data_IF_331829457492
#
_entry.id   IF_331829457492
#
_cell.length_a   1.000
_cell.length_b   1.000
_cell.length_c   1.000
_cell.angle_alpha   90.00
_cell.angle_beta   90.00
_cell.angle_gamma   90.00
#
_symmetry.space_group_name_H-M   'P 1'
#
loop_
_entity.id
_entity.type
_entity.pdbx_description
1 polymer ?
#
# COMPACT_ATOMS: atom_id res chain seq x y z
N UNK A 1 -29.47 -33.45 -2.27
CA UNK A 1 -29.93 -32.25 -1.95
C UNK A 1 -31.26 -31.54 -2.20
N UNK A 2 -32.19 -30.76 -1.62
CA UNK A 2 -33.24 -30.63 -1.89
C UNK A 2 -33.70 -29.42 -2.88
N UNK A 3 -34.45 -29.75 -4.05
CA UNK A 3 -34.02 -28.23 -5.06
C UNK A 3 -34.46 -27.13 -4.72
N UNK A 4 -35.62 -26.80 -3.34
CA UNK A 4 -35.29 -25.65 -2.65
C UNK A 4 -34.61 -24.93 -2.14
N UNK A 5 -33.11 -25.96 -1.84
CA UNK A 5 -31.78 -25.42 -1.34
C UNK A 5 -31.37 -24.81 -2.58
N UNK A 6 -31.29 -25.44 -3.55
CA UNK A 6 -30.38 -25.20 -4.51
C UNK A 6 -31.19 -23.53 -5.38
N UNK A 7 -32.32 -23.63 -5.39
CA UNK A 7 -33.17 -22.00 -5.65
C UNK A 7 -32.47 -21.05 -5.54
N UNK A 8 -32.95 -21.11 -3.65
CA UNK A 8 -32.34 -20.32 -2.43
C UNK A 8 -30.81 -19.54 -2.42
N UNK A 9 -30.12 -20.79 -3.10
CA UNK A 9 -28.79 -20.57 -3.04
C UNK A 9 -28.20 -19.75 -4.46
N UNK A 10 -28.92 -19.80 -5.73
CA UNK A 10 -28.60 -19.71 -6.72
C UNK A 10 -29.05 -18.05 -6.67
N UNK A 11 -30.18 -17.59 -6.09
CA UNK A 11 -30.86 -16.40 -5.78
C UNK A 11 -29.95 -15.52 -4.86
N UNK A 12 -29.61 -16.26 -3.55
CA UNK A 12 -28.27 -15.54 -2.90
C UNK A 12 -27.13 -14.89 -3.52
N UNK A 13 -26.50 -16.13 -4.05
CA UNK A 13 -25.04 -15.93 -4.80
C UNK A 13 -25.36 -14.99 -6.51
N UNK A 14 -26.73 -14.78 -6.78
CA UNK A 14 -26.63 -13.96 -7.66
C UNK A 14 -26.95 -12.45 -7.11
N UNK A 15 -27.59 -12.09 -6.09
CA UNK A 15 -27.58 -10.98 -5.55
C UNK A 15 -26.37 -10.73 -4.86
N UNK A 16 -25.88 -11.54 -4.25
CA UNK A 16 -23.99 -10.86 -3.73
C UNK A 16 -23.30 -10.68 -4.54
N UNK A 17 -23.29 -11.37 -5.54
CA UNK A 17 -21.95 -11.27 -6.45
C UNK A 17 -22.59 -9.84 -7.73
N UNK A 18 -23.65 -9.61 -7.97
CA UNK A 18 -24.16 -8.14 -8.82
C UNK A 18 -24.03 -6.95 -7.40
N UNK A 19 -23.84 -7.20 -5.71
CA UNK A 19 -23.85 -6.31 -5.31
C UNK A 19 -22.64 -5.90 -5.36
N UNK A 20 -21.60 -7.01 -5.02
CA UNK A 20 -19.94 -6.90 -5.29
C UNK A 20 -19.66 -6.42 -6.29
N UNK A 21 -20.03 -6.55 -7.76
CA UNK A 21 -19.99 -5.93 -8.67
C UNK A 21 -20.16 -4.59 -8.92
N UNK A 22 -21.45 -4.25 -8.72
CA UNK A 22 -21.58 -2.85 -8.14
C UNK A 22 -21.14 -2.03 -7.32
N UNK A 23 -20.55 -2.58 -6.36
CA UNK A 23 -19.68 -1.83 -5.29
C UNK A 23 -18.34 -1.91 -6.08
N UNK A 24 -17.71 -2.32 -7.27
CA UNK A 24 -16.77 -2.47 -7.93
C UNK A 24 -15.97 -0.87 -7.86
N UNK A 25 -14.71 -1.40 -7.44
CA UNK A 25 -13.34 -0.36 -6.95
C UNK A 25 -13.90 0.21 -7.29
N UNK A 26 -14.31 1.86 -6.93
CA UNK A 26 -14.35 3.06 -7.15
C UNK A 26 -13.23 4.13 -6.48
N UNK A 27 -12.30 3.29 -6.72
CA UNK A 27 -10.73 4.39 -6.57
C UNK A 27 -10.32 4.89 -7.91
N UNK A 28 -11.39 5.91 -8.30
CA UNK A 28 -10.21 7.03 -9.19
C UNK A 28 -10.50 8.01 -7.51
N UNK A 29 -9.08 7.70 -7.28
CA UNK A 29 -8.47 8.54 -6.45
C UNK A 29 -7.00 9.23 -7.60
N UNK A 30 -7.05 10.21 -7.86
CA UNK A 30 -6.41 11.12 -8.47
C UNK A 30 -4.93 10.75 -7.47
N UNK A 31 -3.55 10.25 -8.77
CA UNK A 31 -2.27 10.16 -7.23
C UNK A 31 -1.88 11.96 -7.05
N UNK A 32 -2.67 12.73 -6.08
CA UNK A 32 -1.94 13.80 -5.66
C UNK A 32 -1.37 12.98 -4.32
N UNK A 33 -0.05 13.25 -4.43
CA UNK A 33 0.80 13.07 -3.37
C UNK A 33 0.44 13.44 -2.33
N UNK A 34 0.21 13.00 -1.19
CA UNK A 34 -0.33 13.70 -0.05
C UNK A 34 0.90 14.42 0.88
N UNK A 35 0.72 15.52 1.07
CA UNK A 35 1.51 16.26 1.64
C UNK A 35 1.11 16.15 3.15
N UNK A 36 0.63 15.29 3.41
CA UNK A 36 0.40 14.86 5.54
C UNK A 36 0.78 13.58 5.22
N UNK A 37 2.33 13.49 5.93
CA UNK A 37 2.55 12.27 6.49
C UNK A 37 2.63 11.08 5.83
N UNK A 38 2.00 10.75 4.28
CA UNK A 38 2.17 9.77 4.00
C UNK A 38 3.39 8.86 3.35
N UNK A 39 4.13 8.22 4.08
CA UNK A 39 5.20 7.38 3.59
C UNK A 39 5.39 6.99 2.21
N UNK A 40 5.80 7.63 1.56
CA UNK A 40 6.26 7.18 0.09
C UNK A 40 6.34 5.33 0.06
N UNK A 41 5.82 4.59 -0.75
CA UNK A 41 6.61 2.95 -0.15
C UNK A 41 7.54 3.18 -1.55
N UNK A 42 8.84 3.63 -0.42
CA UNK A 42 10.21 2.86 -1.76
C UNK A 42 10.29 1.49 -1.30
N UNK A 43 11.33 1.24 -2.05
CA UNK A 43 11.90 -0.21 -2.43
C UNK A 43 12.66 -0.48 -0.75
N UNK A 44 12.46 -1.55 -0.29
CA UNK A 44 13.09 -1.90 1.14
C UNK A 44 14.97 -1.83 0.94
N UNK A 45 15.59 -1.21 0.16
CA UNK A 45 17.15 -1.49 0.08
C UNK A 45 17.63 -0.84 0.57
N UNK A 46 18.89 -1.02 1.25
CA UNK A 46 19.66 -0.43 1.97
C UNK A 46 20.83 -0.15 1.54
N UNK A 47 21.52 1.03 1.11
CA UNK A 47 23.31 1.82 0.99
C UNK A 47 24.10 1.32 2.46
N UNK A 48 24.76 0.78 2.26
CA UNK A 48 26.19 0.89 3.04
C UNK A 48 26.82 2.01 2.87
N UNK A 49 26.86 2.76 4.35
CA UNK A 49 27.99 3.94 4.16
C UNK A 49 29.29 3.97 4.55
N UNK A 50 29.98 4.70 4.63
CA UNK A 50 31.64 4.29 4.59
C UNK A 50 31.61 4.22 6.38
N UNK A 51 30.92 4.83 6.88
CA UNK A 51 30.88 4.78 8.36
C UNK A 51 30.53 3.62 9.22
N UNK A 52 30.27 2.62 7.95
CA UNK A 52 29.36 1.05 9.21
C UNK A 52 27.70 1.05 8.75
N UNK A 53 27.19 2.12 9.01
CA UNK A 53 26.03 2.39 9.29
C UNK A 53 24.86 1.75 7.53
N UNK A 54 23.40 2.03 7.65
CA UNK A 54 22.69 1.51 6.13
C UNK A 54 21.64 2.88 6.31
N UNK A 55 21.96 3.19 5.21
CA UNK A 55 20.50 4.34 4.94
C UNK A 55 19.38 3.53 3.57
N UNK A 56 18.10 3.80 3.87
CA UNK A 56 17.46 3.50 3.29
C UNK A 56 17.22 4.50 2.39
N UNK A 57 16.13 4.05 1.30
CA UNK A 57 15.41 5.35 0.08
C UNK A 57 14.61 6.11 0.86
N UNK A 58 14.12 7.13 0.64
CA UNK A 58 13.49 8.25 1.42
C UNK A 58 13.59 9.59 0.28
N UNK A 59 12.41 10.32 0.70
CA UNK A 59 11.68 11.54 -0.14
C UNK A 59 10.69 11.19 -1.72
N UNK A 60 10.29 11.84 -2.36
CA UNK A 60 9.52 12.29 -3.43
C UNK A 60 9.83 11.45 -4.44
N UNK A 61 11.61 10.77 -4.95
CA UNK A 61 12.13 10.05 -6.08
C UNK A 61 12.51 9.02 -5.05
N UNK A 62 12.46 8.67 -3.77
CA UNK A 62 13.04 7.21 -3.02
C UNK A 62 14.58 7.59 -3.62
N UNK A 63 15.46 8.19 -3.42
CA UNK A 63 16.64 8.47 -3.08
C UNK A 63 17.05 7.85 -2.20
N UNK A 64 18.30 7.43 -2.26
CA UNK A 64 18.94 7.09 -0.96
C UNK A 64 19.35 8.38 0.14
N UNK A 65 18.66 8.24 1.64
CA UNK A 65 19.53 9.28 2.48
C UNK A 65 20.84 9.37 2.56
N UNK A 66 20.55 10.85 2.81
CA UNK A 66 22.50 10.74 3.23
C UNK A 66 22.96 10.28 4.43
N UNK A 67 24.21 9.85 4.45
CA UNK A 67 24.79 9.10 5.64
C UNK A 67 25.12 9.83 6.63
N UNK A 68 24.79 9.73 7.99
CA UNK A 68 24.85 10.41 8.74
C UNK A 68 26.33 10.53 9.53
N UNK A 69 26.73 12.03 9.14
CA UNK A 69 27.54 12.76 9.15
C UNK A 69 28.19 12.62 10.88
N UNK A 70 28.25 11.35 11.75
CA UNK A 70 29.20 11.27 12.68
C UNK A 70 28.56 12.68 13.80
N UNK A 71 27.40 13.21 13.81
CA UNK A 71 27.24 13.87 14.83
C UNK A 71 25.57 14.01 14.52
N UNK A 72 24.26 14.04 15.24
CA UNK A 72 23.13 14.45 15.08
C UNK A 72 22.92 12.58 14.98
N UNK A 73 22.70 11.48 15.77
CA UNK A 73 21.82 10.54 16.45
C UNK A 73 21.29 11.77 17.08
N UNK A 74 20.22 12.13 17.05
CA UNK A 74 18.60 11.99 17.87
C UNK A 74 17.57 13.03 17.34
N UNK A 75 15.87 12.37 17.72
CA UNK A 75 15.65 11.67 18.46
C UNK A 75 14.38 11.96 17.87
#
# INVERSE_FOLDING_TARGET
MPLSKRIKTTLFTALTTTLFILQGCNSANPVTPPNDGGGIACTQEAKQCPDGSYVGRSGPRCEFAACPQKSKGAM
#
